data_IF_437701719794
#
_entry.id   IF_437701719794
#
_cell.length_a   1.000
_cell.length_b   1.000
_cell.length_c   1.000
_cell.angle_alpha   90.00
_cell.angle_beta   90.00
_cell.angle_gamma   90.00
#
_symmetry.space_group_name_H-M   'P 1'
#
loop_
_entity.id
_entity.type
_entity.pdbx_description
1 polymer ?
#
# COMPACT_ATOMS: atom_id res chain seq x y z
N UNK A 1 -15.58 -3.23 -9.03
CA UNK A 1 -16.34 -2.92 -10.40
C UNK A 1 -15.34 -1.35 -10.63
N UNK A 2 -15.24 -0.94 -9.79
CA UNK A 2 -14.43 0.50 -10.23
C UNK A 2 -12.66 0.44 -10.43
N UNK A 3 -12.46 -0.95 -9.33
CA UNK A 3 -10.77 -0.65 -9.89
C UNK A 3 -10.76 -1.63 -10.55
N UNK A 4 -11.29 -2.41 -11.57
CA UNK A 4 -11.14 -3.37 -13.10
C UNK A 4 -11.20 -1.81 -14.17
N UNK A 5 -11.74 -1.00 -13.85
CA UNK A 5 -12.07 0.09 -15.15
C UNK A 5 -11.22 1.11 -14.58
N UNK A 6 -10.15 1.51 -13.50
CA UNK A 6 -9.32 2.11 -13.81
C UNK A 6 -8.00 1.35 -13.69
N UNK A 7 -7.75 0.23 -13.41
CA UNK A 7 -6.83 -0.32 -14.10
C UNK A 7 -6.81 -0.36 -16.07
N UNK A 8 -7.53 -1.02 -16.10
CA UNK A 8 -7.85 -1.61 -17.47
C UNK A 8 -7.93 0.28 -18.24
N UNK A 9 -8.71 1.39 -18.36
CA UNK A 9 -8.56 2.33 -18.41
C UNK A 9 -7.29 3.86 -18.28
N UNK A 10 -7.37 3.60 -17.07
CA UNK A 10 -6.78 4.64 -16.69
C UNK A 10 -5.21 4.44 -16.22
N UNK A 11 -4.46 3.13 -15.91
CA UNK A 11 -3.78 3.06 -15.92
C UNK A 11 -2.20 3.37 -16.92
N UNK A 12 -2.29 3.05 -18.28
CA UNK A 12 -1.65 3.53 -19.34
C UNK A 12 -1.75 5.40 -19.29
N UNK A 13 -2.29 5.89 -18.92
CA UNK A 13 -2.89 7.46 -18.48
C UNK A 13 -1.88 7.46 -17.54
N UNK A 14 -2.14 7.20 -16.67
CA UNK A 14 -1.26 7.27 -15.48
C UNK A 14 -0.21 7.05 -15.42
N UNK A 15 0.64 6.18 -15.82
CA UNK A 15 1.88 6.13 -16.37
C UNK A 15 2.58 6.60 -17.03
N UNK A 16 2.22 7.26 -18.01
CA UNK A 16 2.34 8.08 -19.27
C UNK A 16 2.45 9.44 -18.07
N UNK A 17 1.64 10.05 -17.44
CA UNK A 17 1.71 11.42 -17.32
C UNK A 17 2.90 11.12 -15.89
N UNK A 18 2.87 10.05 -15.23
CA UNK A 18 4.02 9.92 -14.26
C UNK A 18 5.35 9.70 -14.92
N UNK A 19 5.85 9.84 -16.05
CA UNK A 19 6.80 9.22 -16.69
C UNK A 19 7.48 10.65 -16.94
N UNK A 20 6.42 11.36 -17.39
CA UNK A 20 6.38 13.02 -18.33
C UNK A 20 6.67 13.91 -16.97
N UNK A 21 6.58 13.63 -15.28
CA UNK A 21 6.91 14.22 -14.87
C UNK A 21 5.73 15.30 -13.67
N UNK A 22 4.50 15.23 -14.61
CA UNK A 22 3.01 15.34 -14.53
C UNK A 22 2.12 14.70 -13.72
N UNK A 23 2.43 14.15 -12.36
CA UNK A 23 2.07 13.11 -11.59
C UNK A 23 0.78 13.94 -10.87
N UNK A 24 1.12 15.33 -10.59
CA UNK A 24 0.08 16.36 -9.93
C UNK A 24 -1.17 16.12 -10.54
N UNK A 25 -1.01 16.05 -11.99
CA UNK A 25 -2.28 15.86 -12.76
C UNK A 25 -3.53 15.34 -11.80
N UNK A 26 -2.55 13.91 -11.96
CA UNK A 26 -3.39 12.49 -11.68
C UNK A 26 -3.96 12.53 -10.01
N UNK A 27 -2.74 12.71 -9.41
CA UNK A 27 -2.62 13.26 -7.77
C UNK A 27 -4.29 14.11 -7.13
N UNK A 28 -4.01 15.01 -7.63
CA UNK A 28 -4.96 16.20 -8.05
C UNK A 28 -6.08 15.78 -8.57
N UNK A 29 -6.46 15.05 -9.31
CA UNK A 29 -7.63 15.02 -10.00
C UNK A 29 -8.49 13.37 -8.62
N UNK A 30 -7.50 12.75 -8.40
CA UNK A 30 -8.42 11.87 -7.23
C UNK A 30 -8.30 12.38 -6.13
N UNK A 31 -7.56 13.33 -6.13
CA UNK A 31 -7.36 14.32 -4.50
C UNK A 31 -8.93 14.87 -4.30
N UNK A 32 -9.10 15.79 -5.73
CA UNK A 32 -10.90 16.22 -5.57
C UNK A 32 -11.97 14.79 -5.78
N UNK A 33 -11.73 14.34 -6.45
CA UNK A 33 -12.95 13.49 -6.60
C UNK A 33 -13.08 12.08 -5.61
N UNK A 34 -12.08 11.84 -4.53
CA UNK A 34 -12.23 11.53 -3.33
C UNK A 34 -12.66 12.38 -2.15
N UNK A 35 -12.22 13.47 -2.24
CA UNK A 35 -13.22 13.73 -0.94
C UNK A 35 -14.75 14.69 -1.88
N UNK A 36 -14.98 14.74 -3.18
CA UNK A 36 -16.35 15.00 -3.47
C UNK A 36 -17.13 13.57 -3.29
N UNK A 37 -16.48 12.47 -3.92
CA UNK A 37 -17.13 10.98 -3.50
C UNK A 37 -17.63 11.00 -1.95
N UNK A 38 -16.79 11.07 -1.28
CA UNK A 38 -16.60 11.19 0.54
C UNK A 38 -18.12 12.00 0.74
N UNK A 39 -17.89 13.16 0.59
CA UNK A 39 -18.88 14.03 0.54
C UNK A 39 -20.25 14.12 0.18
N UNK A 40 -20.44 13.05 -1.11
CA UNK A 40 -21.99 12.64 -1.92
C UNK A 40 -22.38 11.37 -0.98
N UNK A 41 -20.88 10.65 -0.75
CA UNK A 41 -21.88 9.26 0.11
C UNK A 41 -22.55 9.98 1.60
N UNK A 42 -21.41 10.89 2.07
CA UNK A 42 -22.19 11.17 3.56
C UNK A 42 -23.17 12.09 3.31
N UNK A 43 -24.32 12.61 2.56
CA UNK A 43 -24.81 13.33 1.76
C UNK A 43 -26.42 12.68 2.17
N UNK A 44 -25.73 10.89 0.94
CA UNK A 44 -26.73 9.95 0.60
C UNK A 44 -27.07 9.65 1.70
N UNK A 45 -26.10 8.76 2.58
CA UNK A 45 -26.36 8.74 3.77
C UNK A 45 -27.10 9.46 4.98
N UNK A 46 -27.37 10.29 5.18
CA UNK A 46 -27.80 11.62 5.51
C UNK A 46 -29.33 11.54 5.02
N UNK A 47 -29.61 11.66 4.23
CA UNK A 47 -30.98 11.52 3.31
C UNK A 47 -31.19 10.15 3.43
N UNK A 48 -31.26 8.60 4.14
CA UNK A 48 -31.21 7.42 4.38
C UNK A 48 -31.67 6.41 2.88
N UNK A 49 -30.35 7.06 1.87
CA UNK A 49 -30.48 5.92 0.60
C UNK A 49 -29.73 4.37 1.09
N UNK A 50 -30.26 3.79 0.47
CA UNK A 50 -29.15 2.67 0.68
C UNK A 50 -28.17 2.72 0.37
N UNK A 51 -27.38 1.45 1.21
CA UNK A 51 -25.55 1.48 0.68
C UNK A 51 -25.50 1.26 -0.68
N UNK A 52 -26.15 0.39 -1.70
CA UNK A 52 -26.37 0.14 -2.89
C UNK A 52 -25.87 1.55 -3.75
N UNK A 53 -27.41 2.51 -3.43
CA UNK A 53 -27.07 3.80 -3.98
C UNK A 53 -25.69 4.19 -3.39
N UNK A 54 -25.12 4.52 -2.73
CA UNK A 54 -24.15 5.07 -2.04
C UNK A 54 -22.70 4.04 -3.00
N UNK A 55 -22.98 3.13 -2.97
CA UNK A 55 -21.46 2.50 -3.80
C UNK A 55 -21.75 2.82 -5.23
N UNK A 56 -22.73 2.92 -5.64
CA UNK A 56 -23.31 3.41 -6.93
C UNK A 56 -22.99 5.10 -6.99
N UNK A 57 -23.16 5.73 -6.44
CA UNK A 57 -22.78 7.14 -6.58
C UNK A 57 -21.01 7.25 -6.87
N UNK A 58 -20.59 6.45 -5.80
CA UNK A 58 -18.72 5.97 -5.76
C UNK A 58 -18.38 5.48 -7.44
N UNK A 59 -18.85 5.14 -7.75
CA UNK A 59 -18.72 4.39 -9.00
C UNK A 59 -18.79 5.73 -10.29
N UNK A 60 -19.87 6.25 -10.00
CA UNK A 60 -19.98 7.54 -10.88
C UNK A 60 -19.18 8.16 -11.01
N UNK A 61 -18.59 8.76 -9.83
CA UNK A 61 -17.35 9.90 -9.95
C UNK A 61 -16.08 9.24 -10.50
N UNK A 62 -16.16 7.96 -10.16
CA UNK A 62 -14.76 7.26 -10.69
C UNK A 62 -14.60 7.27 -12.21
N UNK A 63 -15.71 7.31 -12.33
CA UNK A 63 -16.05 7.33 -14.49
C UNK A 63 -15.98 8.83 -14.91
N UNK A 64 -16.38 9.77 -14.08
CA UNK A 64 -15.87 11.06 -14.14
C UNK A 64 -14.72 11.48 -14.38
N UNK A 65 -13.72 11.09 -13.31
CA UNK A 65 -12.09 10.81 -13.32
C UNK A 65 -11.57 9.85 -14.25
N UNK A 66 -12.04 9.17 -14.99
CA UNK A 66 -11.75 8.33 -16.19
C UNK A 66 -11.68 9.13 -16.96
N UNK A 67 -12.84 9.73 -17.52
CA UNK A 67 -13.44 10.56 -18.70
C UNK A 67 -12.57 11.83 -18.57
N UNK A 68 -11.98 12.46 -17.14
CA UNK A 68 -11.03 13.69 -17.18
C UNK A 68 -9.96 13.36 -17.88
N UNK A 69 -8.99 12.43 -17.03
CA UNK A 69 -7.67 12.04 -17.25
C UNK A 69 -7.45 11.81 -18.87
N UNK A 70 -8.67 10.65 -19.36
CA UNK A 70 -8.61 10.42 -21.13
C UNK A 70 -8.57 12.15 -21.61
N UNK A 71 -9.20 12.78 -21.60
CA UNK A 71 -9.47 14.07 -22.35
C UNK A 71 -8.60 14.71 -22.05
N UNK A 72 -7.66 14.73 -20.88
CA UNK A 72 -6.59 15.87 -20.32
C UNK A 72 -5.37 14.91 -21.52
N UNK A 73 -5.40 14.12 -21.53
CA UNK A 73 -4.25 13.22 -22.12
C UNK A 73 -4.84 13.00 -23.58
N UNK A 74 -5.77 12.89 -24.30
CA UNK A 74 -6.08 13.60 -25.99
C UNK A 74 -5.68 14.77 -26.25
N UNK A 75 -5.90 15.82 -25.49
CA UNK A 75 -5.34 17.12 -25.75
C UNK A 75 -4.54 17.41 -25.58
N UNK A 76 -3.36 17.09 -24.88
CA UNK A 76 -1.68 17.63 -24.51
C UNK A 76 -0.77 16.40 -25.22
N UNK A 77 -1.33 15.29 -25.80
CA UNK A 77 -0.31 14.09 -26.08
C UNK A 77 -1.22 14.17 -27.57
N UNK A 78 -1.75 14.67 -28.51
CA UNK A 78 -1.53 14.72 -29.56
C UNK A 78 -0.64 13.83 -30.49
N UNK A 79 0.29 13.98 -29.99
CA UNK A 79 1.12 13.42 -31.28
C UNK A 79 1.84 12.12 -31.11
N UNK A 80 0.58 11.36 -29.46
CA UNK A 80 0.89 9.71 -29.46
C UNK A 80 0.35 9.16 -30.28
N UNK A 81 1.17 8.74 -30.93
CA UNK A 81 0.43 7.36 -32.00
C UNK A 81 -0.15 5.85 -31.10
N UNK A 82 -1.13 5.39 -31.14
CA UNK A 82 -1.38 4.41 -30.56
C UNK A 82 -1.31 3.00 -31.29
N UNK A 83 -1.23 3.59 -32.79
CA UNK A 83 -1.09 2.08 -34.17
C UNK A 83 0.23 1.52 -33.62
N UNK A 84 1.27 2.49 -33.40
CA UNK A 84 2.62 1.65 -33.31
C UNK A 84 2.54 -0.02 -33.05
N UNK A 85 3.22 -0.80 -33.41
CA UNK A 85 3.54 -2.05 -32.88
C UNK A 85 3.98 -2.24 -31.85
N UNK A 86 3.35 -3.64 -30.49
CA UNK A 86 4.01 -3.04 -29.41
C UNK A 86 5.50 -3.96 -29.27
N UNK A 87 5.95 -2.88 -28.78
CA UNK A 87 7.94 -3.22 -28.45
C UNK A 87 7.65 -4.40 -27.47
N UNK A 88 7.46 -5.73 -27.56
CA UNK A 88 7.65 -6.87 -26.35
C UNK A 88 8.82 -7.28 -26.03
N UNK A 89 9.81 -6.58 -26.51
CA UNK A 89 11.40 -6.26 -25.58
C UNK A 89 11.24 -6.04 -24.72
N UNK A 90 10.54 -4.65 -24.41
CA UNK A 90 10.59 -4.24 -23.37
C UNK A 90 9.76 -4.63 -22.12
N UNK A 91 9.19 -5.57 -22.89
CA UNK A 91 7.93 -6.49 -21.50
C UNK A 91 8.86 -7.45 -20.77
N UNK A 92 9.91 -7.66 -21.40
CA UNK A 92 10.97 -9.36 -20.96
C UNK A 92 10.95 -9.40 -19.70
N UNK A 93 10.84 -8.52 -18.92
CA UNK A 93 10.98 -8.58 -17.11
C UNK A 93 9.22 -8.68 -16.75
N UNK A 94 8.58 -8.30 -17.75
CA UNK A 94 7.09 -8.57 -16.71
C UNK A 94 6.78 -9.55 -16.51
N UNK A 95 6.99 -10.93 -16.76
CA UNK A 95 6.63 -11.75 -15.57
C UNK A 95 7.32 -12.21 -14.63
N UNK A 96 8.68 -11.47 -14.31
CA UNK A 96 9.15 -11.79 -12.78
C UNK A 96 8.64 -10.20 -12.19
N UNK A 97 8.20 -9.20 -12.40
CA UNK A 97 7.49 -8.37 -11.93
C UNK A 97 5.73 -8.76 -11.60
N UNK A 98 5.18 -9.74 -12.31
CA UNK A 98 3.98 -10.20 -12.20
C UNK A 98 4.16 -11.32 -10.82
N UNK A 99 5.04 -12.26 -10.50
CA UNK A 99 5.73 -12.72 -9.46
C UNK A 99 5.35 -12.20 -8.26
N UNK A 100 6.74 -11.37 -8.42
CA UNK A 100 6.71 -10.03 -7.25
C UNK A 100 5.19 -9.70 -6.98
N UNK A 101 4.11 -9.00 -7.80
CA UNK A 101 2.82 -8.69 -7.22
C UNK A 101 2.94 -9.88 -6.60
N UNK A 102 2.06 -10.70 -7.31
CA UNK A 102 1.52 -11.69 -6.67
C UNK A 102 1.56 -12.23 -5.21
N UNK A 103 3.05 -12.53 -5.04
CA UNK A 103 3.87 -12.59 -3.86
C UNK A 103 3.27 -11.54 -2.79
N UNK A 104 3.14 -10.28 -3.29
CA UNK A 104 2.98 -9.23 -2.55
C UNK A 104 1.83 -9.16 -2.06
N UNK A 105 0.48 -9.21 -2.90
CA UNK A 105 -0.66 -9.65 -3.24
C UNK A 105 -1.02 -10.54 -1.84
N UNK A 106 -0.34 -11.66 -1.73
CA UNK A 106 -0.48 -12.79 -0.80
C UNK A 106 -0.09 -12.52 0.57
N UNK A 107 1.15 -11.52 0.47
CA UNK A 107 1.84 -11.61 1.26
C UNK A 107 0.67 -10.19 2.68
N UNK A 108 0.16 -9.30 1.70
CA UNK A 108 -0.07 -8.26 2.42
C UNK A 108 -1.93 -8.58 2.67
N UNK A 109 -2.18 -9.28 2.19
CA UNK A 109 -4.03 -9.77 2.28
C UNK A 109 -3.98 -11.44 3.16
N UNK A 110 -2.78 -11.94 3.64
CA UNK A 110 -2.82 -13.12 4.04
C UNK A 110 -3.73 -13.04 5.60
N UNK A 111 -3.38 -11.79 6.26
CA UNK A 111 -3.82 -11.82 7.52
C UNK A 111 -5.07 -12.05 7.73
N UNK A 112 -5.83 -11.02 6.64
CA UNK A 112 -6.90 -10.80 7.01
C UNK A 112 -7.92 -11.90 6.25
N UNK A 113 -7.48 -12.83 5.56
CA UNK A 113 -8.26 -14.01 4.60
C UNK A 113 -7.94 -15.23 6.24
N UNK A 114 -7.07 -15.42 6.31
CA UNK A 114 -6.75 -16.47 7.69
C UNK A 114 -7.65 -15.84 8.63
N UNK A 115 -7.74 -14.78 9.62
CA UNK A 115 -8.58 -14.24 10.26
C UNK A 115 -9.98 -14.53 9.64
N UNK A 116 -10.29 -13.87 8.72
CA UNK A 116 -12.04 -14.47 8.58
C UNK A 116 -12.33 -15.83 8.19
N UNK A 117 -11.33 -16.26 7.78
CA UNK A 117 -11.25 -17.87 7.37
C UNK A 117 -11.32 -18.73 9.04
N UNK A 118 -10.54 -18.79 10.02
CA UNK A 118 -10.54 -19.00 10.83
C UNK A 118 -10.52 -18.68 12.33
N UNK A 119 -11.12 -17.14 12.30
CA UNK A 119 -11.42 -16.67 13.58
C UNK A 119 -13.10 -16.57 13.33
N UNK A 120 -13.38 -15.50 14.36
CA UNK A 120 -14.40 -14.43 14.26
C UNK A 120 -15.04 -13.14 13.58
N UNK A 121 -15.34 -12.96 13.40
CA UNK A 121 -15.81 -11.37 12.66
C UNK A 121 -15.40 -10.47 13.59
N UNK A 122 -15.27 -10.84 14.72
CA UNK A 122 -15.31 -10.00 15.97
C UNK A 122 -13.52 -9.38 15.87
N UNK A 123 -13.17 -10.58 16.06
CA UNK A 123 -11.68 -10.35 15.74
C UNK A 123 -11.14 -9.69 14.51
N UNK A 124 -11.89 -10.22 13.57
CA UNK A 124 -11.52 -9.19 11.98
C UNK A 124 -11.91 -7.87 12.35
N UNK A 125 -12.78 -7.40 12.88
CA UNK A 125 -12.72 -6.35 13.31
C UNK A 125 -11.77 -5.42 14.28
N UNK A 126 -11.69 -5.79 15.23
CA UNK A 126 -10.39 -5.44 15.84
C UNK A 126 -9.46 -5.42 15.24
N UNK A 127 -9.12 -6.47 14.30
CA UNK A 127 -7.62 -6.72 13.69
C UNK A 127 -7.52 -5.10 12.70
N UNK A 128 -8.56 -4.92 11.77
CA UNK A 128 -8.79 -4.05 10.89
C UNK A 128 -8.86 -2.86 11.16
N UNK A 129 -9.53 -2.58 12.35
CA UNK A 129 -9.41 -1.06 13.06
C UNK A 129 -7.39 -0.62 13.69
N UNK A 130 -6.75 -1.68 14.10
CA UNK A 130 -5.86 -1.38 14.53
C UNK A 130 -4.49 -1.24 13.10
N UNK A 131 -5.05 -1.92 12.33
CA UNK A 131 -4.61 -1.63 10.71
C UNK A 131 -4.75 -0.43 9.87
N UNK A 132 -6.04 0.03 10.26
CA UNK A 132 -6.34 1.03 9.36
C UNK A 132 -5.71 2.48 10.23
N UNK A 133 -5.45 2.27 11.80
CA UNK A 133 -5.01 3.35 12.30
C UNK A 133 -3.34 3.49 11.78
N UNK A 134 -2.60 2.47 11.97
CA UNK A 134 -1.52 2.25 11.63
C UNK A 134 -1.33 2.25 10.29
N UNK A 135 -2.11 1.89 9.24
CA UNK A 135 -1.99 2.41 7.82
C UNK A 135 -2.30 3.93 7.44
N UNK A 136 -2.72 4.67 8.03
CA UNK A 136 -2.90 6.60 8.45
C UNK A 136 -1.44 6.46 8.36
N UNK A 137 -0.57 6.99 9.92
CA UNK A 137 0.26 6.86 9.93
C UNK A 137 1.27 6.59 8.85
N UNK A 138 1.51 5.15 8.08
CA UNK A 138 2.51 4.98 7.10
C UNK A 138 2.28 5.56 6.15
N UNK A 139 0.68 6.22 5.12
CA UNK A 139 0.47 7.02 4.70
C UNK A 139 1.26 8.54 4.89
N UNK A 140 0.96 9.14 6.38
CA UNK A 140 2.10 10.49 5.95
C UNK A 140 3.09 9.88 5.67
N UNK A 141 3.85 9.23 6.34
CA UNK A 141 5.08 8.95 6.00
C UNK A 141 5.72 8.90 4.79
N UNK A 142 4.69 7.94 4.01
CA UNK A 142 4.60 7.59 2.65
C UNK A 142 4.71 8.95 1.66
N UNK A 143 3.78 10.12 2.35
CA UNK A 143 3.15 11.09 1.72
C UNK A 143 4.91 12.07 2.02
N UNK A 144 5.41 12.09 3.06
CA UNK A 144 6.66 13.07 3.85
C UNK A 144 8.22 12.46 2.30
N UNK A 145 7.83 10.99 2.17
CA UNK A 145 9.25 10.45 1.64
C UNK A 145 9.30 10.32 0.10
N UNK A 146 7.89 10.18 -0.60
CA UNK A 146 7.96 9.67 -1.94
C UNK A 146 8.26 10.79 -3.14
N UNK A 147 8.30 11.87 -2.51
CA UNK A 147 9.12 12.89 -3.79
C UNK A 147 10.68 12.87 -4.10
N UNK A 148 11.22 12.30 -2.64
CA UNK A 148 12.69 11.73 -3.13
C UNK A 148 12.57 10.74 -3.63
N UNK A 149 12.17 9.92 -3.68
CA UNK A 149 11.78 8.39 -4.73
C UNK A 149 12.25 8.54 -5.65
N UNK A 150 11.64 9.73 -6.37
CA UNK A 150 11.78 9.84 -7.63
C UNK A 150 12.87 10.46 -7.93
N UNK A 151 13.47 11.55 -7.39
CA UNK A 151 14.81 12.18 -7.16
C UNK A 151 16.33 11.03 -7.33
N UNK A 152 15.80 9.82 -6.61
CA UNK A 152 16.99 9.01 -6.33
C UNK A 152 17.04 8.18 -7.54
N UNK A 153 15.67 7.68 -8.37
CA UNK A 153 15.66 7.33 -9.65
C UNK A 153 16.17 7.97 -10.81
N UNK A 154 16.22 9.04 -10.58
CA UNK A 154 17.31 10.05 -11.64
C UNK A 154 18.16 9.73 -11.56
N UNK A 155 18.53 9.90 -9.98
CA UNK A 155 20.13 10.22 -9.79
C UNK A 155 21.25 8.61 -10.34
N UNK A 156 20.38 7.31 -9.98
CA UNK A 156 20.63 6.16 -9.98
C UNK A 156 20.80 5.75 -11.30
N UNK A 157 20.11 6.48 -12.37
CA UNK A 157 20.23 6.55 -13.87
C UNK A 157 21.55 7.42 -14.83
N UNK A 158 21.83 8.57 -13.65
CA UNK A 158 22.66 9.74 -14.42
C UNK A 158 24.01 9.92 -13.63
N UNK A 159 24.08 9.56 -12.72
CA UNK A 159 25.58 9.20 -11.59
C UNK A 159 25.33 8.66 -10.76
N UNK A 160 26.55 7.99 -10.51
CA UNK A 160 26.07 7.01 -9.57
C UNK A 160 27.13 7.58 -8.25
N UNK A 161 27.55 8.10 -7.70
CA UNK A 161 28.07 8.73 -6.55
C UNK A 161 27.74 9.64 -6.07
N UNK A 162 26.68 10.54 -6.84
CA UNK A 162 25.52 11.42 -6.89
C UNK A 162 24.45 10.87 -6.06
N UNK A 163 24.21 9.93 -6.32
CA UNK A 163 22.83 8.55 -6.08
C UNK A 163 23.58 8.03 -4.84
N UNK A 164 24.79 7.60 -4.22
CA UNK A 164 25.17 6.75 -3.45
C UNK A 164 24.83 8.14 -2.32
N UNK A 165 25.33 9.24 -2.68
CA UNK A 165 25.13 9.99 -0.93
C UNK A 165 23.71 10.38 -1.01
N UNK A 166 22.94 10.30 -1.79
CA UNK A 166 21.71 11.29 -1.77
C UNK A 166 20.91 9.62 -1.34
N UNK A 167 21.66 8.43 -1.66
CA UNK A 167 20.70 7.34 -1.07
C UNK A 167 20.92 7.24 0.39
N UNK A 168 22.25 7.58 1.23
CA UNK A 168 22.72 7.22 2.36
C UNK A 168 21.75 8.59 3.15
N UNK A 169 21.86 9.69 2.53
CA UNK A 169 21.30 11.20 3.06
C UNK A 169 19.57 10.64 3.53
N UNK A 170 19.21 10.21 2.00
CA UNK A 170 17.79 9.97 2.34
C UNK A 170 16.90 8.31 3.40
N UNK A 171 17.87 7.74 3.13
CA UNK A 171 17.90 6.38 4.02
C UNK A 171 17.98 6.85 5.57
N UNK A 172 18.93 7.79 6.51
CA UNK A 172 19.00 8.26 7.46
C UNK A 172 17.84 8.89 7.73
N UNK A 173 17.27 9.48 6.91
CA UNK A 173 15.92 10.54 7.32
C UNK A 173 15.32 10.02 7.02
N UNK A 174 14.67 9.19 5.97
CA UNK A 174 13.58 8.22 6.13
C UNK A 174 13.55 7.07 7.15
N UNK A 175 14.54 6.60 7.73
CA UNK A 175 14.49 5.74 8.30
C UNK A 175 14.34 6.51 10.42
N UNK A 176 14.72 7.88 10.86
CA UNK A 176 14.89 8.54 11.47
C UNK A 176 13.39 9.19 11.57
N UNK A 177 12.46 9.14 10.64
CA UNK A 177 11.13 9.79 10.33
C UNK A 177 10.20 8.30 10.76
N UNK A 178 10.55 7.73 10.11
CA UNK A 178 9.75 6.39 9.95
C UNK A 178 9.96 5.97 11.93
N UNK A 179 10.39 5.70 12.24
CA UNK A 179 11.00 5.54 13.45
C UNK A 179 9.96 6.83 14.36
N UNK A 180 10.31 7.67 14.12
CA UNK A 180 9.27 8.86 15.46
C UNK A 180 8.33 8.25 15.14
N UNK A 181 7.43 8.52 13.91
CA UNK A 181 5.96 8.09 14.43
C UNK A 181 5.42 6.74 14.44
N UNK A 182 5.76 6.05 14.15
CA UNK A 182 5.71 4.55 14.59
C UNK A 182 6.33 4.61 16.30
N UNK A 183 7.14 5.20 16.95
CA UNK A 183 7.47 5.60 18.80
C UNK A 183 6.27 6.03 19.20
N UNK A 184 5.66 6.91 18.85
CA UNK A 184 4.36 8.20 18.95
C UNK A 184 3.64 7.26 18.77
N UNK A 185 3.16 6.43 17.54
CA UNK A 185 1.90 5.33 17.33
C UNK A 185 1.64 4.80 18.80
N UNK A 186 2.66 3.75 19.14
CA UNK A 186 2.99 2.48 20.29
C UNK A 186 2.41 3.30 21.10
N UNK A 187 3.08 4.54 21.46
CA UNK A 187 2.17 4.74 22.57
C UNK A 187 1.20 5.30 22.81
N UNK A 188 1.03 6.29 21.77
CA UNK A 188 -0.59 7.02 21.47
C UNK A 188 -1.80 5.70 21.35
N UNK A 189 -1.94 4.84 20.20
CA UNK A 189 -2.45 3.71 20.52
C UNK A 189 -3.18 2.96 21.17
N UNK A 190 -3.11 2.92 22.44
CA UNK A 190 -3.84 1.45 23.53
C UNK A 190 -4.81 3.29 23.88
N UNK A 191 -4.45 4.33 24.11
CA UNK A 191 -5.28 5.70 24.49
C UNK A 191 -6.35 6.39 23.33
N UNK A 192 -5.58 6.12 22.44
CA UNK A 192 -6.55 6.48 21.16
C UNK A 192 -7.87 5.49 20.82
N UNK A 193 -7.48 3.77 21.28
CA UNK A 193 -8.54 2.68 21.31
C UNK A 193 -9.15 2.82 21.99
N UNK A 194 -9.30 2.97 23.13
CA UNK A 194 -10.06 3.54 24.36
C UNK A 194 -10.94 4.42 24.56
N UNK A 195 -10.65 5.48 23.81
CA UNK A 195 -11.70 7.05 23.12
C UNK A 195 -12.40 6.32 22.11
N UNK A 196 -12.00 6.14 21.49
CA UNK A 196 -12.07 5.33 19.76
C UNK A 196 -13.48 4.37 20.11
N UNK A 197 -13.17 3.35 21.09
CA UNK A 197 -14.05 2.15 20.95
C UNK A 197 -14.92 2.41 21.94
N UNK A 198 -15.17 3.80 22.13
CA UNK A 198 -16.08 3.93 23.93
C UNK A 198 -17.14 3.81 23.49
N UNK A 199 -18.13 2.94 24.50
CA UNK A 199 -19.85 2.90 23.80
C UNK A 199 -19.88 1.16 22.87
N UNK A 200 -18.88 1.00 22.21
CA UNK A 200 -18.79 -0.26 21.60
C UNK A 200 -18.21 -1.39 22.15
N UNK A 201 -19.75 -2.35 22.37
CA UNK A 201 -19.59 -3.46 23.82
C UNK A 201 -19.88 -4.33 23.04
N UNK A 202 -19.72 -4.85 21.78
CA UNK A 202 -19.85 -6.23 20.94
C UNK A 202 -18.40 -6.92 20.79
N UNK A 203 -16.79 -6.10 21.15
CA UNK A 203 -15.93 -6.55 21.05
C UNK A 203 -15.14 -6.15 21.86
N UNK A 204 -13.54 -6.50 22.63
CA UNK A 204 -13.01 -5.99 23.73
C UNK A 204 -11.73 -5.27 22.51
N UNK A 205 -11.79 -3.98 22.10
CA UNK A 205 -10.86 -3.80 21.03
C UNK A 205 -9.70 -2.96 21.81
N UNK A 206 -9.57 -2.68 23.01
CA UNK A 206 -8.45 -2.13 23.74
C UNK A 206 -7.38 -3.57 23.90
N UNK A 207 -6.46 -3.72 23.74
CA UNK A 207 -5.34 -4.70 23.81
C UNK A 207 -4.28 -4.39 24.16
N UNK A 208 -3.11 -4.95 25.12
CA UNK A 208 -2.00 -4.78 25.94
C UNK A 208 -1.35 -5.11 24.46
N UNK A 209 -0.79 -6.39 23.96
CA UNK A 209 -0.28 -6.67 22.96
C UNK A 209 -0.49 -6.01 21.10
N UNK A 210 -1.20 -5.49 20.77
CA UNK A 210 -1.44 -5.63 19.52
C UNK A 210 -1.13 -4.31 18.98
N UNK A 211 -0.99 -3.21 19.67
CA UNK A 211 -0.22 -1.84 19.72
C UNK A 211 1.53 -1.93 19.39
N UNK A 212 2.45 -3.40 19.91
CA UNK A 212 3.60 -3.61 20.37
C UNK A 212 3.70 -4.60 19.02
N UNK A 213 2.76 -5.53 18.44
CA UNK A 213 2.91 -5.98 17.50
C UNK A 213 3.10 -5.76 16.18
N UNK A 214 1.60 -4.49 15.67
CA UNK A 214 1.54 -4.33 14.45
C UNK A 214 2.40 -2.84 14.16
N UNK A 215 3.25 -2.46 15.37
CA UNK A 215 3.88 -1.19 15.54
C UNK A 215 5.29 -1.95 15.18
N UNK A 216 5.87 -3.04 15.92
CA UNK A 216 6.69 -3.75 15.08
C UNK A 216 6.91 -4.66 13.67
N UNK A 217 5.51 -4.67 13.26
CA UNK A 217 5.68 -5.38 12.03
C UNK A 217 5.75 -4.02 10.49
N UNK A 218 5.18 -2.67 11.11
CA UNK A 218 5.40 -1.61 10.37
C UNK A 218 6.98 -1.04 10.13
N UNK A 219 7.39 -1.08 11.44
CA UNK A 219 8.71 -0.81 11.65
C UNK A 219 9.46 -1.54 11.12
N UNK A 220 9.62 -3.08 10.71
CA UNK A 220 10.44 -4.05 10.26
C UNK A 220 10.01 -3.79 8.59
N UNK A 221 8.98 -3.09 8.08
CA UNK A 221 8.62 -3.43 6.79
C UNK A 221 8.90 -1.97 6.22
N UNK A 222 9.36 -0.77 7.08
CA UNK A 222 9.36 0.34 6.65
C UNK A 222 11.21 0.40 6.61
N UNK A 223 12.30 -0.50 7.78
CA UNK A 223 13.54 -0.49 7.52
C UNK A 223 13.50 -0.50 6.61
N UNK A 224 13.02 -2.36 5.67
CA UNK A 224 12.98 -3.01 4.39
C UNK A 224 13.31 -1.86 3.29
N UNK A 225 12.23 -1.14 3.42
CA UNK A 225 12.04 -0.35 2.02
C UNK A 225 13.12 0.19 0.91
N UNK A 226 14.02 1.26 1.87
CA UNK A 226 15.07 1.46 1.44
C UNK A 226 15.89 0.08 0.25
N UNK A 227 16.47 -0.76 1.03
CA UNK A 227 16.89 -1.70 0.43
C UNK A 227 16.01 -2.34 -0.70
N UNK A 228 14.68 -2.17 -0.42
CA UNK A 228 13.81 -2.82 -1.96
C UNK A 228 13.62 -1.85 -2.98
N UNK A 229 13.57 -0.28 -2.64
CA UNK A 229 13.89 0.52 -3.93
C UNK A 229 15.13 0.46 -4.55
N UNK A 230 16.10 0.10 -3.91
CA UNK A 230 17.19 -0.13 -4.82
C UNK A 230 17.49 -1.13 -6.19
N UNK A 231 16.76 -2.46 -5.35
CA UNK A 231 16.19 -3.50 -6.58
C UNK A 231 15.32 -3.27 -7.45
N UNK A 232 14.09 -2.45 -6.94
CA UNK A 232 13.07 -1.49 -8.17
C UNK A 232 14.15 -0.72 -9.30
N UNK A 233 14.92 -0.17 -8.75
CA UNK A 233 15.60 0.61 -9.50
C UNK A 233 16.50 0.19 -10.44
N UNK A 234 17.48 -0.83 -10.22
CA UNK A 234 18.33 -1.81 -10.95
C UNK A 234 17.53 -2.58 -11.27
N UNK A 235 16.45 -3.52 -11.45
CA UNK A 235 15.73 -3.92 -11.98
C UNK A 235 15.53 -5.46 -11.72
N UNK A 236 15.99 -5.93 -10.50
CA UNK A 236 17.05 -7.08 -10.45
C UNK A 236 15.73 -8.01 -9.95
N UNK A 237 14.52 -8.16 -10.32
CA UNK A 237 13.27 -8.84 -9.96
C UNK A 237 13.49 -10.22 -9.98
N UNK A 238 14.14 -10.76 -11.18
CA UNK A 238 14.19 -12.21 -11.72
C UNK A 238 15.12 -12.60 -9.99
N UNK A 239 16.16 -11.86 -9.89
CA UNK A 239 17.02 -12.38 -8.67
C UNK A 239 16.30 -12.43 -7.23
N UNK A 240 15.55 -11.98 -7.14
CA UNK A 240 14.42 -11.02 -5.51
C UNK A 240 13.27 -12.21 -5.54
N UNK A 241 12.75 -12.80 -6.76
CA UNK A 241 11.61 -13.63 -7.17
C UNK A 241 11.45 -14.50 -6.37
N UNK A 242 12.26 -15.63 -5.71
CA UNK A 242 12.26 -16.74 -5.16
C UNK A 242 12.22 -16.29 -3.81
N UNK A 243 12.92 -15.25 -2.98
CA UNK A 243 12.82 -14.81 -2.16
C UNK A 243 11.23 -14.34 -1.76
N UNK A 244 10.69 -13.99 -2.43
CA UNK A 244 9.35 -13.03 -2.26
C UNK A 244 8.43 -13.95 -2.08
N UNK A 245 8.52 -15.24 -3.07
CA UNK A 245 7.65 -16.60 -2.99
C UNK A 245 7.99 -16.94 -1.57
N UNK A 246 9.29 -17.32 -0.88
CA UNK A 246 9.34 -18.13 0.12
C UNK A 246 8.76 -17.08 1.22
N UNK A 247 9.05 -15.73 1.25
CA UNK A 247 8.52 -14.82 2.31
C UNK A 247 6.84 -14.94 2.73
N UNK A 248 6.10 -15.15 0.94
CA UNK A 248 4.77 -15.30 1.36
C UNK A 248 4.56 -16.24 1.76
N UNK A 249 5.39 -17.76 1.77
CA UNK A 249 4.89 -18.83 2.05
C UNK A 249 5.14 -18.95 3.53
N UNK A 250 6.32 -18.42 4.33
CA UNK A 250 6.42 -18.49 5.65
C UNK A 250 5.15 -17.91 6.43
N UNK A 251 5.03 -16.62 5.83
CA UNK A 251 4.09 -15.84 6.52
C UNK A 251 2.65 -16.49 6.72
N UNK A 252 2.20 -17.41 4.94
CA UNK A 252 0.85 -17.87 5.32
C UNK A 252 1.00 -19.52 6.36
N UNK A 253 2.25 -19.91 6.06
CA UNK A 253 2.41 -21.05 7.05
C UNK A 253 2.69 -21.02 8.19
N UNK A 254 2.99 -20.17 8.50
CA UNK A 254 3.67 -19.82 9.93
C UNK A 254 2.17 -19.20 10.53
N UNK A 255 1.05 -18.25 9.84
CA UNK A 255 0.33 -17.53 10.39
C UNK A 255 -0.94 -18.71 10.64
N UNK A 256 -1.10 -19.60 9.32
CA UNK A 256 -1.86 -20.69 9.73
C UNK A 256 -1.61 -21.88 10.66
N UNK A 257 -0.88 -22.13 10.87
CA UNK A 257 -0.10 -22.93 12.16
C UNK A 257 -0.54 -21.89 13.69
N UNK A 258 -0.41 -21.06 13.65
CA UNK A 258 -0.29 -20.08 15.08
C UNK A 258 -1.65 -19.89 15.23
N UNK A 259 -2.52 -19.59 14.14
CA UNK A 259 -3.82 -18.97 14.21
C UNK A 259 -4.90 -20.30 15.46
N UNK A 260 -4.24 -21.23 14.80
CA UNK A 260 -5.22 -22.16 15.80
C UNK A 260 -5.08 -22.22 17.28
N UNK A 261 -3.93 -22.00 17.75
CA UNK A 261 -3.23 -21.40 19.50
C UNK A 261 -3.15 -20.29 19.86
N UNK A 262 -3.29 -19.64 18.83
CA UNK A 262 -3.15 -18.10 19.78
C UNK A 262 -3.56 -17.02 18.85
N UNK A 263 -4.96 -17.32 18.21
CA UNK A 263 -5.35 -16.64 17.60
C UNK A 263 -5.04 -15.23 16.47
N UNK A 264 -5.52 -14.56 16.77
CA UNK A 264 -4.97 -12.96 15.99
C UNK A 264 -3.54 -12.91 16.29
N UNK A 265 -3.19 -12.99 17.55
CA UNK A 265 -1.62 -12.92 17.64
C UNK A 265 -0.71 -13.88 16.59
N UNK A 266 -0.88 -15.00 16.57
CA UNK A 266 -0.26 -15.71 15.61
C UNK A 266 -0.18 -15.48 14.34
N UNK A 267 -1.11 -14.54 13.99
CA UNK A 267 -1.44 -14.41 12.33
C UNK A 267 -0.26 -12.89 12.18
N UNK A 268 -0.25 -11.89 13.08
CA UNK A 268 0.88 -11.30 13.26
C UNK A 268 2.50 -11.48 13.47
N UNK A 269 2.27 -12.39 14.37
CA UNK A 269 3.31 -13.56 14.75
C UNK A 269 4.27 -13.86 13.12
N UNK A 270 3.05 -14.97 12.47
CA UNK A 270 3.92 -15.05 11.28
C UNK A 270 4.29 -14.15 9.89
N UNK A 271 3.69 -12.80 10.46
CA UNK A 271 3.89 -12.15 9.51
C UNK A 271 5.18 -11.28 9.85
N UNK A 272 5.53 -11.07 10.95
CA UNK A 272 6.53 -10.93 11.59
C UNK A 272 7.67 -11.49 11.18
N UNK A 273 7.49 -13.02 11.43
CA UNK A 273 8.86 -13.76 11.24
C UNK A 273 8.87 -13.66 9.43
N UNK A 274 8.03 -13.68 8.85
CA UNK A 274 8.27 -13.39 7.18
C UNK A 274 9.17 -12.44 7.03
N UNK A 275 8.85 -11.32 7.70
CA UNK A 275 9.54 -9.81 7.78
C UNK A 275 11.16 -10.64 8.37
N UNK A 276 11.14 -10.85 9.55
CA UNK A 276 12.49 -10.83 9.80
C UNK A 276 13.78 -11.81 8.41
N UNK A 277 13.09 -12.64 8.32
CA UNK A 277 13.37 -13.65 6.92
C UNK A 277 13.56 -12.78 5.82
N UNK A 278 13.21 -11.93 5.57
CA UNK A 278 13.59 -11.24 4.08
C UNK A 278 14.24 -10.28 4.82
N UNK A 279 14.48 -9.53 5.89
CA UNK A 279 15.32 -8.62 6.14
C UNK A 279 16.74 -8.83 6.03
N UNK A 280 17.08 -10.31 7.04
CA UNK A 280 18.22 -10.84 6.75
C UNK A 280 18.57 -11.44 5.24
N UNK A 281 17.85 -11.26 4.33
CA UNK A 281 18.36 -11.58 3.13
C UNK A 281 18.84 -10.88 2.07
N UNK A 282 18.38 -9.33 2.61
CA UNK A 282 18.48 -8.13 1.90
C UNK A 282 19.78 -7.38 2.33
#
# INVERSE_FOLDING_TARGET
ASGVINYFFQGKFTILLRVDGKSYITTNATTIVSVASKLIQIGLMLTGFDVVMVQFSYFVVNLLQMIYISLYVKKHYAWLDLSVEPDYASLSQSKNVIIHQVSGLIFNNTDIIVLTLFCDLKTVSVYSLYSLIVSCVSNIIDMLCSSVEFVLGQAFNSNRNYFLKLQEVYETYYLGISFFFFTVTLIMLPSFMRVYSQGITDAQYVDKYLPLLFVTLNVLMYARRTSSQIINFAGHFKQTQVRSIIESAINLTVSLVLVFKIGMYGVLIGTIEALFYRTNDV
#
